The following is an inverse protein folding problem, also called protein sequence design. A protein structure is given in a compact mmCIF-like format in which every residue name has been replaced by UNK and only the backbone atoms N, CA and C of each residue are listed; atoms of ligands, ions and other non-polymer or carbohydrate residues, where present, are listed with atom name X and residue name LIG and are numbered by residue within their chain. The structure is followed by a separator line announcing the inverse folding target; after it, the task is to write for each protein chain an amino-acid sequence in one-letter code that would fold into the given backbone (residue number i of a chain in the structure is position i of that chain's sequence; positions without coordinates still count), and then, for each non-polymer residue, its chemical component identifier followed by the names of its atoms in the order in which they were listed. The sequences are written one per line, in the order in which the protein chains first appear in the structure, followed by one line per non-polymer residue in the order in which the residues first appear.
data_IF_086186236726
#
_entry.id   IF_086186236726
#
_cell.length_a   1.000
_cell.length_b   1.000
_cell.length_c   1.000
_cell.angle_alpha   90.00
_cell.angle_beta   90.00
_cell.angle_gamma   90.00
#
_symmetry.space_group_name_H-M   'P 1'
#
loop_
_entity.id
_entity.type
_entity.pdbx_description
1 polymer ?
#
# COMPACT_ATOMS: atom_id res chain seq x y z
N UNK A 1 -8.27 -18.54 -4.18
CA UNK A 1 -6.59 -19.38 -2.83
C UNK A 1 -5.09 -19.17 -2.87
N UNK A 2 -4.49 -19.25 -2.42
CA UNK A 2 -2.76 -19.28 -1.99
C UNK A 2 -2.57 -19.57 -3.71
N UNK A 3 -1.88 -19.72 -4.45
CA UNK A 3 -1.31 -20.27 -5.59
C UNK A 3 -0.04 -20.76 -5.49
N UNK A 4 1.30 -20.42 -4.36
CA UNK A 4 1.73 -20.79 -4.05
C UNK A 4 1.91 -22.03 -3.57
N UNK A 5 3.23 -22.78 -3.87
CA UNK A 5 2.87 -24.62 -3.32
C UNK A 5 3.86 -24.55 -2.59
N UNK A 6 4.27 -24.00 -1.09
CA UNK A 6 5.93 -23.48 -0.85
C UNK A 6 5.71 -24.12 0.46
N UNK A 7 4.85 -25.26 1.11
CA UNK A 7 4.62 -25.57 2.22
C UNK A 7 5.08 -27.21 1.93
N UNK A 8 5.42 -27.77 3.04
CA UNK A 8 6.22 -29.23 2.92
C UNK A 8 5.54 -29.92 2.16
N UNK A 9 6.02 -30.74 1.17
CA UNK A 9 5.07 -31.33 0.68
C UNK A 9 4.65 -31.35 -0.84
N UNK A 10 5.02 -29.86 -1.13
CA UNK A 10 4.63 -29.19 -2.17
C UNK A 10 2.93 -28.42 -2.41
N UNK A 11 2.17 -28.49 -1.00
CA UNK A 11 1.18 -28.24 -0.65
C UNK A 11 1.19 -26.69 -1.00
N UNK A 12 -0.15 -26.14 -0.98
CA UNK A 12 -0.49 -24.76 -1.20
C UNK A 12 -0.12 -24.32 0.04
N UNK A 13 0.20 -23.52 -0.53
CA UNK A 13 0.73 -21.98 1.10
C UNK A 13 0.81 -20.85 0.74
N UNK A 14 1.64 -19.97 0.56
CA UNK A 14 1.51 -18.08 0.62
C UNK A 14 1.92 -17.87 -1.54
N UNK A 15 1.36 -16.85 -1.39
CA UNK A 15 1.46 -16.59 -3.17
C UNK A 15 2.80 -15.59 -3.09
N UNK A 16 3.59 -16.29 -4.08
CA UNK A 16 4.98 -15.56 -4.27
C UNK A 16 4.96 -14.49 -5.35
N UNK A 17 4.55 -13.48 -4.56
CA UNK A 17 4.83 -12.00 -4.94
C UNK A 17 5.80 -11.27 -4.09
N UNK A 18 6.50 -10.76 -4.27
CA UNK A 18 7.70 -9.73 -4.10
C UNK A 18 7.72 -8.38 -4.70
N UNK A 19 7.62 -7.46 -3.81
CA UNK A 19 7.64 -6.24 -4.16
C UNK A 19 8.92 -5.61 -3.70
N UNK A 20 9.23 -4.36 -4.45
CA UNK A 20 10.46 -3.29 -4.08
C UNK A 20 10.49 -2.84 -2.36
N UNK A 21 9.32 -3.02 -1.68
CA UNK A 21 9.15 -2.66 -0.32
C UNK A 21 7.91 -2.51 0.00
N UNK A 22 7.36 -2.22 1.06
CA UNK A 22 6.14 -2.61 1.43
C UNK A 22 4.90 -0.97 0.93
N UNK A 23 5.32 -0.46 0.74
CA UNK A 23 4.93 0.05 0.43
C UNK A 23 4.08 0.67 -1.16
N UNK A 24 4.56 -0.53 -1.46
CA UNK A 24 4.29 -1.00 -3.36
C UNK A 24 3.43 -1.96 -3.08
N UNK A 25 4.09 -2.74 -1.61
CA UNK A 25 2.89 -3.75 -1.63
C UNK A 25 1.44 -3.41 -1.31
N UNK A 26 1.66 -2.05 -0.62
CA UNK A 26 0.53 -1.72 0.41
C UNK A 26 -0.68 -0.93 -1.07
N UNK A 27 -0.02 -0.63 -1.75
CA UNK A 27 -0.08 0.17 -3.24
C UNK A 27 -0.78 -0.49 -4.05
N UNK A 28 -0.68 -2.03 -4.07
CA UNK A 28 -0.82 -2.78 -5.21
C UNK A 28 -2.24 -3.36 -4.18
N UNK A 29 -2.86 -3.30 -3.10
CA UNK A 29 -3.78 -3.79 -2.41
C UNK A 29 -2.93 -5.23 -1.85
N UNK A 30 -1.85 -5.53 -1.33
CA UNK A 30 -1.47 -6.42 -0.33
C UNK A 30 -1.04 -6.19 1.16
N UNK A 31 -1.52 -6.52 2.20
CA UNK A 31 -1.40 -6.69 3.38
C UNK A 31 0.24 -7.38 3.34
N UNK A 32 1.09 -6.91 4.68
CA UNK A 32 1.92 -7.90 5.25
C UNK A 32 1.64 -9.30 5.39
N UNK A 33 2.45 -10.31 5.21
CA UNK A 33 2.28 -11.79 5.25
C UNK A 33 2.54 -12.23 6.42
N UNK A 34 1.99 -13.16 6.65
CA UNK A 34 2.22 -13.58 8.34
C UNK A 34 3.34 -14.73 8.19
N UNK A 35 3.72 -15.21 7.23
CA UNK A 35 4.94 -15.85 7.25
C UNK A 35 6.42 -14.96 7.26
N UNK A 36 7.09 -13.96 6.29
CA UNK A 36 8.12 -13.40 6.53
C UNK A 36 7.65 -12.25 7.63
N UNK A 37 6.26 -11.30 7.65
CA UNK A 37 6.31 -9.86 7.89
C UNK A 37 5.50 -10.24 9.26
N UNK A 38 5.43 -11.61 10.04
CA UNK A 38 4.06 -11.56 11.43
C UNK A 38 3.93 -10.84 11.85
N UNK A 39 4.93 -9.37 12.50
CA UNK A 39 4.65 -9.09 13.49
C UNK A 39 3.99 -7.49 12.58
N UNK A 40 4.30 -7.06 11.84
CA UNK A 40 3.77 -6.04 10.72
C UNK A 40 1.99 -6.73 10.43
N UNK A 41 2.26 -7.66 10.37
CA UNK A 41 0.74 -8.32 9.46
C UNK A 41 0.02 -8.53 10.82
N UNK A 42 0.01 -8.60 11.79
CA UNK A 42 -0.98 -8.94 13.25
C UNK A 42 -0.91 -7.14 13.56
N UNK A 43 0.02 -6.43 13.10
CA UNK A 43 -0.24 -4.96 13.65
C UNK A 43 -1.12 -4.44 12.58
N UNK A 44 -0.77 -4.48 10.96
CA UNK A 44 -1.83 -3.99 10.10
C UNK A 44 -3.34 -4.66 10.54
N UNK A 45 -3.35 -6.27 10.68
CA UNK A 45 -5.10 -6.45 11.11
C UNK A 45 -5.35 -5.97 11.87
N UNK A 46 -4.35 -5.31 12.93
CA UNK A 46 -4.94 -4.99 14.58
C UNK A 46 -5.88 -3.85 14.23
N UNK A 47 -5.09 -2.64 14.00
CA UNK A 47 -5.49 -1.29 13.20
C UNK A 47 -6.34 -1.15 12.24
N UNK A 48 -6.28 -2.06 11.46
CA UNK A 48 -7.78 -2.69 10.71
C UNK A 48 -8.88 -2.83 11.71
N UNK A 49 -8.65 -3.27 12.84
CA UNK A 49 -9.91 -3.78 13.34
C UNK A 49 -10.07 -2.67 14.14
N UNK A 50 -9.32 -2.20 14.69
CA UNK A 50 -10.11 -0.28 15.43
C UNK A 50 -10.58 0.99 14.55
N UNK A 51 -9.97 0.49 13.12
CA UNK A 51 -10.33 1.87 12.20
C UNK A 51 -12.21 1.60 11.64
N UNK A 52 -12.31 0.32 11.87
CA UNK A 52 -13.09 -0.46 11.37
C UNK A 52 -14.31 -0.61 12.35
N UNK A 53 -14.22 -0.56 13.14
CA UNK A 53 -15.21 -0.90 14.67
C UNK A 53 -15.38 -2.70 14.75
N UNK A 54 -14.06 -3.09 14.32
CA UNK A 54 -13.94 -4.35 14.33
C UNK A 54 -13.61 -5.29 15.57
N UNK A 55 -14.30 -6.06 16.78
CA UNK A 55 -13.53 -6.43 17.72
C UNK A 55 -12.72 -7.98 17.63
N UNK A 56 -12.77 -8.61 16.53
CA UNK A 56 -12.07 -9.71 16.47
C UNK A 56 -11.35 -9.58 14.72
N UNK A 57 -10.55 -8.59 14.76
CA UNK A 57 -9.81 -8.43 12.26
C UNK A 57 -9.57 -9.91 12.28
N UNK A 58 -9.87 -10.24 11.33
CA UNK A 58 -8.92 -11.47 10.71
C UNK A 58 -8.40 -11.27 9.49
N UNK A 59 -7.17 -12.23 9.03
CA UNK A 59 -6.79 -11.77 7.61
C UNK A 59 -8.05 -11.60 6.25
N UNK A 60 -8.58 -12.96 6.83
CA UNK A 60 -9.71 -12.77 5.55
C UNK A 60 -10.55 -11.51 5.24
N UNK A 61 -10.94 -10.68 5.97
CA UNK A 61 -11.70 -9.66 6.31
C UNK A 61 -10.92 -8.21 5.27
N UNK A 62 -9.63 -8.44 5.92
CA UNK A 62 -8.31 -7.40 5.31
C UNK A 62 -8.52 -7.77 3.99
N UNK A 63 -8.52 -9.10 3.07
CA UNK A 63 -8.09 -9.61 2.27
C UNK A 63 -9.47 -9.28 0.90
N UNK A 64 -10.75 -9.80 1.99
CA UNK A 64 -12.30 -9.46 1.09
C UNK A 64 -12.10 -7.79 0.79
N UNK A 65 -11.44 -7.00 1.18
CA UNK A 65 -11.77 -5.66 1.23
C UNK A 65 -10.56 -4.69 0.03
N UNK A 66 -9.39 -5.59 0.32
CA UNK A 66 -8.25 -5.31 -0.60
C UNK A 66 -8.75 -5.85 -2.13
N UNK A 67 -9.39 -6.94 -2.29
CA UNK A 67 -9.51 -7.26 -3.80
C UNK A 67 -10.24 -6.71 -4.07
N UNK A 68 -11.17 -6.17 -3.48
CA UNK A 68 -12.21 -4.84 -4.30
C UNK A 68 -11.77 -3.66 -4.64
N UNK A 69 -10.55 -3.39 -3.70
CA UNK A 69 -10.27 -1.71 -4.10
C UNK A 69 -9.16 -1.61 -5.11
N UNK A 70 -8.52 -3.02 -5.31
CA UNK A 70 -7.18 -3.81 -6.31
C UNK A 70 -7.79 -3.63 -7.59
N UNK A 71 -6.85 -2.72 -8.55
CA UNK A 71 -7.46 -2.38 -9.89
C UNK A 71 -6.87 -3.42 -10.71
N UNK A 72 -6.06 -4.51 -10.54
CA UNK A 72 -6.14 -5.91 -11.08
C UNK A 72 -7.45 -6.34 -11.06
N UNK A 73 -8.49 -6.31 -10.12
CA UNK A 73 -9.64 -6.80 -9.70
C UNK A 73 -10.72 -5.89 -10.27
N UNK A 74 -10.53 -5.11 -10.85
CA UNK A 74 -11.25 -3.95 -11.39
C UNK A 74 -12.19 -2.73 -10.35
N UNK A 75 -11.12 -2.42 -9.63
CA UNK A 75 -11.53 -1.41 -8.70
C UNK A 75 -10.88 -0.15 -9.30
N UNK A 76 -11.35 1.08 -8.69
CA UNK A 76 -11.30 2.02 -9.77
C UNK A 76 -10.53 3.24 -8.67
N UNK A 77 -9.47 3.45 -8.51
CA UNK A 77 -8.23 4.51 -7.95
C UNK A 77 -9.35 6.13 -8.20
N UNK A 78 -9.87 6.51 -7.17
CA UNK A 78 -10.04 7.45 -6.93
C UNK A 78 -9.08 8.72 -7.57
N UNK A 79 -9.58 9.73 -8.73
CA UNK A 79 -8.99 11.13 -8.41
C UNK A 79 -8.18 11.50 -7.26
N UNK A 80 -7.53 12.46 -7.40
CA UNK A 80 -6.65 13.47 -6.45
C UNK A 80 -6.50 14.41 -6.66
N UNK A 81 -7.42 15.29 -5.96
CA UNK A 81 -7.20 16.54 -6.19
C UNK A 81 -5.53 17.02 -5.35
N UNK A 82 -5.19 18.52 -5.46
CA UNK A 82 -4.31 19.30 -4.92
C UNK A 82 -4.46 19.28 -3.39
N UNK A 83 -5.61 19.81 -3.03
CA UNK A 83 -5.90 19.78 -1.20
C UNK A 83 -5.87 18.24 -0.64
N UNK A 84 -6.62 17.38 -1.23
CA UNK A 84 -6.17 15.93 -0.96
C UNK A 84 -5.27 15.47 -1.03
N UNK A 85 -4.22 15.75 -1.66
CA UNK A 85 -2.83 15.14 -1.90
C UNK A 85 -1.59 15.39 -0.89
N UNK A 86 -2.20 16.96 0.16
CA UNK A 86 -1.18 17.19 0.91
C UNK A 86 -1.92 16.36 2.21
N UNK A 87 -3.09 16.00 2.93
CA UNK A 87 -3.87 15.51 3.21
C UNK A 87 -3.77 13.82 3.53
N UNK A 88 -2.72 12.78 2.74
CA UNK A 88 -2.65 11.72 2.36
C UNK A 88 -1.52 11.26 3.38
N UNK A 89 -1.62 10.28 3.87
CA UNK A 89 -0.51 9.95 5.08
C UNK A 89 0.91 9.63 4.24
N UNK A 90 1.64 9.37 4.76
CA UNK A 90 3.22 8.74 4.36
C UNK A 90 2.83 7.10 3.95
N UNK A 91 3.32 6.95 3.16
CA UNK A 91 3.16 5.69 2.03
C UNK A 91 1.69 5.11 1.45
N UNK A 92 1.06 6.30 1.22
CA UNK A 92 0.11 6.68 0.36
C UNK A 92 1.00 6.79 -1.04
N UNK A 93 0.21 6.44 -2.22
CA UNK A 93 0.83 5.84 -3.20
C UNK A 93 0.02 6.84 -4.55
N UNK A 94 0.27 7.63 -5.08
CA UNK A 94 -0.57 8.26 -6.10
C UNK A 94 0.33 7.97 -7.65
N UNK A 95 -0.64 8.33 -8.89
CA UNK A 95 -0.16 8.47 -10.20
C UNK A 95 -0.75 9.26 -10.79
N UNK A 96 0.02 9.69 -11.71
CA UNK A 96 -0.40 10.43 -13.09
C UNK A 96 0.54 9.75 -13.87
N UNK A 97 -0.94 9.05 -14.95
CA UNK A 97 -0.48 8.18 -15.75
C UNK A 97 0.03 6.77 -15.79
N UNK A 98 1.22 6.48 -16.22
CA UNK A 98 1.97 5.13 -15.85
C UNK A 98 3.18 5.70 -15.11
N UNK A 99 2.94 6.75 -14.49
CA UNK A 99 4.10 7.08 -13.43
C UNK A 99 3.87 7.05 -11.87
N UNK A 100 4.01 6.52 -10.93
CA UNK A 100 3.64 6.33 -9.78
C UNK A 100 4.26 7.34 -8.77
N UNK A 101 4.10 7.87 -7.76
CA UNK A 101 4.36 8.45 -6.56
C UNK A 101 4.58 7.95 -5.07
N UNK A 102 5.58 8.37 -4.40
CA UNK A 102 5.26 7.42 -2.70
C UNK A 102 4.94 8.52 -2.23
N UNK A 103 4.42 8.98 -1.37
CA UNK A 103 4.19 10.07 -0.40
C UNK A 103 5.16 9.67 0.68
N UNK A 104 5.69 10.58 1.43
CA UNK A 104 6.95 10.50 2.30
C UNK A 104 7.37 12.56 2.95
N UNK A 105 6.98 12.67 4.08
CA UNK A 105 7.56 13.90 4.29
C UNK A 105 6.95 14.82 3.80
N UNK A 106 5.86 14.92 3.23
CA UNK A 106 5.22 16.25 2.38
C UNK A 106 6.17 16.02 1.22
N UNK A 107 6.92 14.88 0.09
CA UNK A 107 7.48 15.31 -0.60
C UNK A 107 6.59 13.80 -1.88
N UNK A 108 7.27 13.81 -2.80
CA UNK A 108 6.90 12.64 -3.64
C UNK A 108 7.75 12.07 -4.21
N UNK A 109 7.68 11.01 -3.77
CA UNK A 109 8.98 10.04 -4.59
C UNK A 109 8.78 9.13 -5.77
N UNK A 110 8.98 9.59 -6.59
CA UNK A 110 8.92 8.97 -7.74
C UNK A 110 9.17 7.72 -8.15
N UNK A 111 8.50 6.04 -8.29
CA UNK A 111 8.74 5.17 -8.07
C UNK A 111 9.50 4.64 -9.62
N UNK A 112 10.12 3.57 -8.96
CA UNK A 112 10.82 2.51 -10.53
C UNK A 112 11.19 1.14 -9.53
N UNK A 113 11.49 0.35 -10.49
CA UNK A 113 12.24 -0.87 -10.12
C UNK A 113 13.26 -0.72 -9.62
N UNK A 114 13.83 0.44 -10.18
CA UNK A 114 15.63 0.81 -9.18
C UNK A 114 15.67 1.22 -7.93
N UNK A 115 13.94 1.58 -7.43
CA UNK A 115 13.92 2.38 -6.25
C UNK A 115 13.36 3.69 -6.07
N UNK A 116 13.14 4.41 -5.31
CA UNK A 116 13.03 5.77 -5.40
C UNK A 116 13.57 6.63 -5.83
N UNK A 117 13.11 7.87 -7.18
CA UNK A 117 14.47 8.77 -7.43
C UNK A 117 14.37 10.30 -6.19
N UNK A 118 14.85 10.85 -6.65
CA UNK A 118 14.62 12.25 -6.03
C UNK A 118 13.18 12.82 -5.69
N UNK A 119 13.07 13.17 -4.58
CA UNK A 119 11.84 13.92 -3.82
C UNK A 119 11.08 15.42 -4.81
N UNK A 120 10.31 15.09 -5.87
CA UNK A 120 9.41 16.30 -5.61
C UNK A 120 8.44 16.51 -4.72
N UNK A 121 8.29 18.04 -4.43
CA UNK A 121 7.41 18.92 -4.14
C UNK A 121 5.92 18.70 -4.65
N UNK A 122 4.84 18.36 -3.40
CA UNK A 122 3.73 18.47 -3.87
C UNK A 122 2.97 20.05 -4.67
N UNK A 123 3.47 20.80 -4.58
CA UNK A 123 3.05 22.11 -5.67
C UNK A 123 3.71 22.22 -7.16
N UNK A 124 4.55 20.74 -7.17
CA UNK A 124 4.86 20.38 -8.80
C UNK A 124 3.73 19.34 -9.13
N UNK A 125 3.23 18.93 -8.54
CA UNK A 125 1.89 17.78 -8.98
C UNK A 125 0.83 18.62 -8.50
N UNK A 126 0.68 20.06 -8.11
CA UNK A 126 -0.54 20.69 -8.37
C UNK A 126 -1.01 20.63 -9.81
N UNK A 127 -2.30 20.74 -9.97
CA UNK A 127 -3.01 20.55 -11.12
C UNK A 127 -3.13 19.25 -12.23
N UNK A 128 -1.85 18.48 -11.69
CA UNK A 128 -2.10 16.98 -12.26
C UNK A 128 -3.32 16.08 -12.31
N UNK A 129 -3.63 15.65 -13.28
CA UNK A 129 -4.40 14.14 -13.33
C UNK A 129 -4.05 13.31 -12.70
N UNK A 130 -3.87 13.57 -11.03
CA UNK A 130 -3.72 12.27 -9.94
C UNK A 130 -4.79 11.42 -9.60
N UNK A 131 -4.10 10.31 -9.24
CA UNK A 131 -5.68 8.90 -8.82
C UNK A 131 -4.23 8.35 -7.87
N UNK A 132 -5.39 7.91 -6.90
CA UNK A 132 -4.46 7.45 -5.70
C UNK A 132 -4.75 5.84 -5.94
N UNK A 133 -3.58 5.11 -6.06
CA UNK A 133 -3.43 3.79 -5.68
C UNK A 133 -3.72 2.91 -5.07
N UNK A 134 -2.99 3.78 -3.80
CA UNK A 134 -3.05 2.92 -2.56
C UNK A 134 -4.84 2.53 -1.94
N UNK A 135 -5.44 1.48 -2.23
CA UNK A 135 -6.58 1.33 -1.66
C UNK A 135 -7.52 2.25 -0.18
N UNK A 136 -8.14 2.56 -0.47
CA UNK A 136 -8.84 3.09 1.04
C UNK A 136 -8.83 2.55 2.24
N UNK A 137 -9.01 1.05 2.22
CA UNK A 137 -8.91 0.26 3.25
C UNK A 137 -7.06 0.47 4.04
N UNK A 138 -5.88 0.58 3.02
CA UNK A 138 -4.54 0.88 3.51
C UNK A 138 -4.20 2.20 4.05
N UNK A 139 -4.84 2.74 3.08
CA UNK A 139 -4.98 4.66 3.62
C UNK A 139 -5.62 4.99 4.93
N UNK A 140 -6.78 4.07 5.44
CA UNK A 140 -7.09 4.61 6.32
C UNK A 140 -5.83 3.79 7.55
N UNK A 141 -5.64 2.78 7.19
CA UNK A 141 -4.38 1.88 8.65
C UNK A 141 -2.90 2.64 8.19
N UNK A 142 -2.89 3.42 7.41
CA UNK A 142 -1.78 4.03 7.14
C UNK A 142 -2.23 5.55 8.20
N UNK A 143 -3.24 6.03 8.02
CA UNK A 143 -3.56 7.54 8.72
C UNK A 143 -3.57 6.57 10.55
N UNK A 144 -3.79 5.31 10.64
CA UNK A 144 -4.13 4.77 12.25
C UNK A 144 -2.50 4.76 12.55
N UNK A 145 -1.94 5.33 12.42
CA UNK A 145 0.15 4.92 12.85
C UNK A 145 0.42 3.75 12.24
N UNK A 146 -0.09 2.77 11.26
CA UNK A 146 0.58 1.52 10.34
C UNK A 146 2.10 2.73 10.04
N UNK A 147 3.17 1.83 9.95
CA UNK A 147 4.69 2.08 9.42
C UNK A 147 4.86 1.06 8.49
N UNK A 148 5.00 1.43 7.08
CA UNK A 148 5.07 0.82 6.11
C UNK A 148 6.70 0.54 5.86
N UNK A 149 7.83 -0.06 6.00
CA UNK A 149 8.72 -0.61 5.35
C UNK A 149 8.93 0.13 4.02
N UNK A 150 10.15 1.08 3.81
CA UNK A 150 11.03 1.74 3.17
C UNK A 150 11.67 1.00 2.26
N UNK A 151 12.15 1.01 0.55
CA UNK A 151 13.04 0.39 0.25
C UNK A 151 14.27 1.87 0.95
N UNK A 152 15.39 1.39 0.49
CA UNK A 152 16.65 2.33 1.22
C UNK A 152 16.49 3.67 0.48
N UNK A 153 16.24 3.36 -0.79
CA UNK A 153 16.88 4.90 -1.81
C UNK A 153 15.36 5.78 -1.59
N UNK A 154 14.73 5.28 -0.47
CA UNK A 154 13.56 6.45 -0.24
C UNK A 154 14.14 6.82 0.87
N UNK A 155 15.22 7.43 1.53
CA UNK A 155 15.61 7.86 2.78
C UNK A 155 16.40 9.08 2.31
N UNK A 156 15.71 10.17 1.33
CA UNK A 156 16.55 11.17 0.52
C UNK A 156 15.93 12.75 1.70
#
# INVERSE_FOLDING_TARGET
EPMGRNRPGGKAGWTELFFLDEVTALATGHRPCFFCRRAGAADFVRRFGEVFGIAEPRAPMVDKRLHKERLASGGRPPAVSSDELAGLPDGAVVAEGETAYALRGGKALEWSFAGYAEPVLFNRLAGRSLRLLTPATSVSVLRHGYAPVWHPSADT
#
